data_IF_627862386822
#
_entry.id   IF_627862386822
#
_cell.length_a   1.000
_cell.length_b   1.000
_cell.length_c   1.000
_cell.angle_alpha   90.00
_cell.angle_beta   90.00
_cell.angle_gamma   90.00
#
_symmetry.space_group_name_H-M   'P 1'
#
loop_
_entity.id
_entity.type
_entity.pdbx_description
1 polymer ?
2 non-polymer ?
3 water ?
#
# COMPACT_ATOMS: atom_id res chain seq x y z
N UNK A 6 -10.38 11.41 -5.69
CA UNK A 6 -11.47 10.57 -5.21
C UNK A 6 -11.04 9.13 -4.80
N UNK A 7 -12.00 8.34 -4.32
CA UNK A 7 -11.75 7.00 -3.86
C UNK A 7 -11.23 6.07 -4.97
N UNK A 8 -11.92 6.07 -6.11
CA UNK A 8 -11.57 5.24 -7.25
C UNK A 8 -10.14 5.41 -7.72
N UNK A 9 -9.58 6.63 -7.60
CA UNK A 9 -8.20 6.89 -8.01
C UNK A 9 -7.21 6.16 -7.08
N UNK A 10 -7.39 6.28 -5.73
CA UNK A 10 -6.51 5.64 -4.76
C UNK A 10 -6.68 4.13 -4.78
N UNK A 11 -7.91 3.65 -4.96
CA UNK A 11 -8.18 2.20 -5.08
C UNK A 11 -7.41 1.59 -6.24
N UNK A 12 -7.27 2.35 -7.35
CA UNK A 12 -6.52 1.92 -8.52
C UNK A 12 -5.01 1.86 -8.24
N UNK A 13 -4.45 2.87 -7.57
CA UNK A 13 -3.03 2.86 -7.18
C UNK A 13 -2.75 1.65 -6.25
N UNK A 14 -3.66 1.41 -5.28
CA UNK A 14 -3.49 0.33 -4.32
C UNK A 14 -3.54 -1.05 -5.01
N UNK A 15 -4.44 -1.24 -6.00
CA UNK A 15 -4.55 -2.50 -6.75
C UNK A 15 -3.34 -2.69 -7.62
N UNK A 16 -2.92 -1.63 -8.35
CA UNK A 16 -1.74 -1.71 -9.22
C UNK A 16 -0.50 -2.10 -8.44
N UNK A 17 -0.32 -1.55 -7.21
CA UNK A 17 0.87 -1.86 -6.41
C UNK A 17 0.86 -3.32 -6.00
N UNK A 18 -0.28 -3.84 -5.56
CA UNK A 18 -0.37 -5.27 -5.22
C UNK A 18 -0.11 -6.14 -6.45
N UNK A 19 -0.56 -5.68 -7.63
CA UNK A 19 -0.30 -6.40 -8.88
C UNK A 19 1.20 -6.44 -9.16
N UNK A 20 1.90 -5.33 -8.94
CA UNK A 20 3.35 -5.22 -9.07
C UNK A 20 4.07 -6.19 -8.11
N UNK A 21 3.70 -6.20 -6.82
CA UNK A 21 4.31 -7.08 -5.81
C UNK A 21 4.11 -8.58 -6.13
N UNK A 22 2.86 -8.97 -6.46
CA UNK A 22 2.52 -10.36 -6.80
C UNK A 22 2.95 -10.78 -8.22
N UNK A 23 3.57 -9.86 -8.99
CA UNK A 23 3.99 -10.04 -10.38
C UNK A 23 2.86 -10.51 -11.30
N UNK A 24 1.60 -10.17 -10.98
CA UNK A 24 0.49 -10.54 -11.85
C UNK A 24 0.51 -9.59 -13.06
N UNK A 25 0.29 -10.12 -14.27
CA UNK A 25 0.43 -9.28 -15.47
C UNK A 25 -0.49 -8.06 -15.56
N UNK A 26 0.00 -7.01 -16.22
CA UNK A 26 -0.73 -5.76 -16.43
C UNK A 26 -0.91 -5.56 -17.94
N UNK A 27 -2.15 -5.69 -18.44
CA UNK A 27 -2.37 -5.55 -19.88
C UNK A 27 -2.62 -4.12 -20.38
N UNK A 28 -2.51 -3.98 -21.70
CA UNK A 28 -2.79 -2.76 -22.44
C UNK A 28 -2.05 -1.50 -22.07
N UNK A 29 -2.85 -0.44 -21.84
CA UNK A 29 -2.42 0.91 -21.47
C UNK A 29 -1.34 0.89 -20.39
N UNK A 30 -1.48 -0.04 -19.45
CA UNK A 30 -0.54 -0.20 -18.36
C UNK A 30 -0.84 0.79 -17.25
N UNK A 31 0.06 0.86 -16.26
CA UNK A 31 -0.15 1.81 -15.17
C UNK A 31 0.04 3.24 -15.63
N UNK A 32 -0.68 4.18 -15.02
CA UNK A 32 -0.49 5.60 -15.29
C UNK A 32 0.92 6.02 -14.81
N UNK A 33 1.40 7.20 -15.22
CA UNK A 33 2.71 7.69 -14.79
C UNK A 33 2.80 7.78 -13.24
N UNK A 34 1.70 8.20 -12.57
CA UNK A 34 1.67 8.28 -11.11
C UNK A 34 1.88 6.89 -10.51
N UNK A 35 1.20 5.88 -11.08
CA UNK A 35 1.27 4.52 -10.60
C UNK A 35 2.66 3.98 -10.74
N UNK A 36 3.31 4.23 -11.88
CA UNK A 36 4.66 3.79 -12.13
C UNK A 36 5.65 4.44 -11.18
N UNK A 37 5.55 5.76 -10.93
CA UNK A 37 6.43 6.44 -9.97
C UNK A 37 6.19 5.85 -8.56
N UNK A 38 4.92 5.70 -8.16
CA UNK A 38 4.58 5.11 -6.87
C UNK A 38 5.16 3.71 -6.70
N UNK A 39 5.00 2.82 -7.70
CA UNK A 39 5.52 1.46 -7.65
C UNK A 39 7.03 1.45 -7.49
N UNK A 40 7.75 2.34 -8.19
CA UNK A 40 9.20 2.38 -8.07
C UNK A 40 9.62 2.81 -6.67
N UNK A 41 8.99 3.85 -6.12
CA UNK A 41 9.33 4.33 -4.78
C UNK A 41 8.93 3.31 -3.71
N UNK A 42 7.69 2.81 -3.77
CA UNK A 42 7.19 1.86 -2.77
C UNK A 42 7.94 0.55 -2.78
N UNK A 43 8.41 0.09 -3.95
CA UNK A 43 9.18 -1.16 -4.01
C UNK A 43 10.47 -1.03 -3.18
N UNK A 44 11.14 0.12 -3.30
CA UNK A 44 12.34 0.38 -2.52
C UNK A 44 12.06 0.53 -1.00
N UNK A 45 10.98 1.23 -0.61
CA UNK A 45 10.63 1.36 0.81
C UNK A 45 10.31 -0.04 1.40
N UNK A 46 9.51 -0.83 0.69
CA UNK A 46 9.15 -2.17 1.13
C UNK A 46 10.34 -3.06 1.42
N UNK A 47 11.42 -2.95 0.62
CA UNK A 47 12.63 -3.72 0.87
C UNK A 47 13.21 -3.42 2.27
N UNK A 48 13.23 -2.12 2.67
CA UNK A 48 13.70 -1.68 3.99
C UNK A 48 12.73 -2.13 5.08
N UNK A 49 11.43 -1.85 4.89
CA UNK A 49 10.38 -2.21 5.84
C UNK A 49 10.38 -3.70 6.16
N UNK A 50 10.47 -4.57 5.14
CA UNK A 50 10.50 -6.02 5.36
C UNK A 50 11.65 -6.43 6.25
N UNK A 51 12.86 -5.87 6.01
CA UNK A 51 14.02 -6.19 6.84
C UNK A 51 13.79 -5.74 8.29
N UNK A 52 13.35 -4.49 8.50
CA UNK A 52 13.10 -3.94 9.83
C UNK A 52 11.97 -4.64 10.59
N UNK A 53 10.88 -5.02 9.91
CA UNK A 53 9.73 -5.67 10.55
C UNK A 53 9.80 -7.19 10.49
N UNK A 54 10.93 -7.79 10.07
CA UNK A 54 11.03 -9.22 9.90
C UNK A 54 10.61 -10.04 11.12
N UNK A 55 11.05 -9.65 12.34
CA UNK A 55 10.67 -10.35 13.56
C UNK A 55 9.18 -10.27 13.80
N UNK A 56 8.58 -9.10 13.51
CA UNK A 56 7.13 -8.90 13.67
C UNK A 56 6.37 -9.79 12.69
N UNK A 57 6.83 -9.83 11.44
CA UNK A 57 6.21 -10.64 10.41
C UNK A 57 6.29 -12.12 10.76
N UNK A 58 7.45 -12.58 11.24
CA UNK A 58 7.61 -13.98 11.65
C UNK A 58 6.74 -14.38 12.87
N UNK A 59 6.27 -13.39 13.62
CA UNK A 59 5.47 -13.64 14.82
C UNK A 59 3.96 -13.79 14.54
N UNK A 60 3.53 -13.50 13.33
CA UNK A 60 2.11 -13.39 13.05
C UNK A 60 1.57 -14.45 12.06
N UNK A 61 0.25 -14.80 12.17
CA UNK A 61 -0.39 -15.78 11.29
C UNK A 61 -1.53 -15.12 10.56
N UNK A 62 -1.29 -14.70 9.29
CA UNK A 62 -2.25 -13.96 8.45
C UNK A 62 -3.13 -14.94 7.67
N UNK A 63 -4.08 -15.57 8.38
CA UNK A 63 -4.93 -16.61 7.80
C UNK A 63 -6.02 -16.09 6.90
N UNK A 64 -6.37 -14.81 7.00
CA UNK A 64 -7.47 -14.27 6.22
C UNK A 64 -7.36 -12.77 6.01
N UNK A 65 -8.26 -12.20 5.16
CA UNK A 65 -8.38 -10.78 4.92
C UNK A 65 -8.71 -10.07 6.23
N UNK A 66 -9.57 -10.67 7.10
CA UNK A 66 -9.90 -10.03 8.39
C UNK A 66 -8.66 -9.90 9.26
N UNK A 67 -7.77 -10.92 9.24
CA UNK A 67 -6.54 -10.84 10.03
C UNK A 67 -5.65 -9.77 9.47
N UNK A 68 -5.55 -9.69 8.12
CA UNK A 68 -4.71 -8.67 7.49
C UNK A 68 -5.22 -7.28 7.84
N UNK A 69 -6.54 -7.08 7.91
CA UNK A 69 -7.11 -5.77 8.26
C UNK A 69 -6.79 -5.40 9.71
N UNK A 70 -6.90 -6.37 10.63
CA UNK A 70 -6.57 -6.15 12.05
C UNK A 70 -5.10 -5.74 12.19
N UNK A 71 -4.21 -6.44 11.47
CA UNK A 71 -2.78 -6.11 11.53
C UNK A 71 -2.52 -4.77 10.88
N UNK A 72 -3.16 -4.47 9.74
CA UNK A 72 -2.99 -3.17 9.09
C UNK A 72 -3.40 -2.03 10.04
N UNK A 73 -4.55 -2.17 10.72
CA UNK A 73 -5.00 -1.17 11.66
C UNK A 73 -4.00 -0.92 12.79
N UNK A 74 -3.38 -2.00 13.31
CA UNK A 74 -2.40 -1.85 14.39
C UNK A 74 -1.16 -1.12 13.92
N UNK A 75 -0.65 -1.47 12.72
CA UNK A 75 0.53 -0.83 12.16
C UNK A 75 0.23 0.66 11.84
N UNK A 76 -0.97 1.00 11.31
CA UNK A 76 -1.25 2.42 11.01
C UNK A 76 -1.34 3.26 12.26
N UNK A 77 -1.89 2.69 13.34
CA UNK A 77 -2.00 3.41 14.60
C UNK A 77 -0.62 3.76 15.15
N UNK A 78 0.39 2.85 15.01
CA UNK A 78 1.74 3.17 15.49
C UNK A 78 2.49 4.08 14.52
N UNK A 79 2.37 3.82 13.21
CA UNK A 79 3.03 4.63 12.20
C UNK A 79 2.69 6.13 12.32
N UNK A 80 1.41 6.43 12.61
CA UNK A 80 0.94 7.82 12.68
C UNK A 80 0.68 8.30 14.11
N UNK A 81 1.32 7.68 15.10
CA UNK A 81 1.17 8.03 16.51
C UNK A 81 1.44 9.52 16.79
N UNK A 82 2.48 10.13 16.17
CA UNK A 82 2.77 11.56 16.36
C UNK A 82 1.83 12.53 15.57
N UNK A 83 0.96 11.95 14.75
CA UNK A 83 0.01 12.69 13.95
C UNK A 83 0.54 13.27 12.67
N UNK A 84 1.81 12.99 12.32
CA UNK A 84 2.33 13.64 11.13
C UNK A 84 2.15 12.77 9.88
N UNK A 85 1.82 13.47 8.78
CA UNK A 85 1.65 12.93 7.46
C UNK A 85 2.68 13.58 6.57
N UNK A 86 3.33 12.77 5.73
CA UNK A 86 4.23 13.21 4.67
C UNK A 86 4.19 12.16 3.53
N UNK A 87 4.79 12.45 2.35
CA UNK A 87 4.72 11.48 1.25
C UNK A 87 5.41 10.17 1.60
N UNK A 88 6.50 10.24 2.35
CA UNK A 88 7.23 9.05 2.80
C UNK A 88 6.35 8.11 3.61
N UNK A 89 5.53 8.67 4.52
CA UNK A 89 4.62 7.85 5.30
C UNK A 89 3.49 7.26 4.45
N UNK A 90 3.06 7.99 3.41
CA UNK A 90 2.00 7.47 2.54
C UNK A 90 2.55 6.33 1.70
N UNK A 91 3.78 6.47 1.18
CA UNK A 91 4.43 5.41 0.43
C UNK A 91 4.58 4.13 1.31
N UNK A 92 4.82 4.33 2.60
CA UNK A 92 4.94 3.29 3.60
C UNK A 92 3.62 2.51 3.74
N UNK A 93 2.47 3.16 3.54
CA UNK A 93 1.18 2.47 3.57
C UNK A 93 1.10 1.42 2.43
N UNK A 94 1.57 1.80 1.24
CA UNK A 94 1.60 0.91 0.09
C UNK A 94 2.63 -0.19 0.35
N UNK A 95 3.80 0.16 0.90
CA UNK A 95 4.82 -0.84 1.25
C UNK A 95 4.25 -1.88 2.22
N UNK A 96 3.46 -1.43 3.20
CA UNK A 96 2.83 -2.35 4.13
C UNK A 96 1.76 -3.25 3.48
N UNK A 97 0.96 -2.73 2.51
CA UNK A 97 0.00 -3.61 1.84
C UNK A 97 0.74 -4.66 1.00
N UNK A 98 1.90 -4.31 0.42
CA UNK A 98 2.73 -5.26 -0.31
C UNK A 98 3.23 -6.37 0.61
N UNK A 99 3.53 -6.03 1.86
CA UNK A 99 3.98 -6.98 2.88
C UNK A 99 2.84 -7.88 3.33
N UNK A 100 1.65 -7.31 3.56
CA UNK A 100 0.51 -8.12 3.97
C UNK A 100 0.11 -9.11 2.88
N UNK A 101 0.15 -8.68 1.60
CA UNK A 101 -0.25 -9.57 0.52
C UNK A 101 0.70 -10.75 0.37
N UNK A 102 2.00 -10.55 0.65
CA UNK A 102 2.96 -11.64 0.59
C UNK A 102 2.75 -12.60 1.79
N UNK A 103 2.34 -12.06 2.96
CA UNK A 103 2.05 -12.93 4.10
C UNK A 103 0.83 -13.78 3.79
N UNK A 104 -0.22 -13.17 3.23
CA UNK A 104 -1.48 -13.81 2.83
C UNK A 104 -1.18 -14.88 1.77
N UNK A 105 -0.28 -14.60 0.83
CA UNK A 105 0.10 -15.58 -0.19
C UNK A 105 0.66 -16.86 0.46
N UNK A 106 1.39 -16.75 1.57
CA UNK A 106 1.87 -17.94 2.27
C UNK A 106 0.82 -18.51 3.24
N UNK A 107 0.17 -17.67 4.04
CA UNK A 107 -0.67 -18.15 5.14
C UNK A 107 -2.20 -18.11 4.98
N UNK A 108 -2.75 -17.42 3.97
CA UNK A 108 -4.21 -17.38 3.77
C UNK A 108 -4.78 -18.82 3.62
N UNK A 109 -5.84 -19.12 4.37
CA UNK A 109 -6.46 -20.43 4.33
C UNK A 109 -7.32 -20.57 3.06
N UNK A 110 -8.24 -19.62 2.81
CA UNK A 110 -9.17 -19.62 1.67
C UNK A 110 -8.51 -19.67 0.31
N UNK A 111 -9.06 -20.47 -0.62
CA UNK A 111 -8.49 -20.50 -1.98
C UNK A 111 -9.11 -19.36 -2.78
N UNK A 112 -8.75 -18.12 -2.44
CA UNK A 112 -9.32 -16.96 -3.11
C UNK A 112 -8.22 -16.01 -3.54
N UNK A 113 -7.92 -15.95 -4.84
CA UNK A 113 -6.88 -15.05 -5.35
C UNK A 113 -7.33 -13.58 -5.32
N UNK A 114 -8.64 -13.32 -5.39
CA UNK A 114 -9.20 -11.98 -5.39
C UNK A 114 -9.16 -11.27 -4.03
N UNK A 115 -8.51 -11.86 -3.02
CA UNK A 115 -8.39 -11.22 -1.72
C UNK A 115 -7.57 -9.95 -1.78
N UNK A 116 -6.68 -9.81 -2.78
CA UNK A 116 -5.90 -8.60 -2.94
C UNK A 116 -6.80 -7.39 -3.24
N UNK A 117 -7.97 -7.61 -3.88
CA UNK A 117 -8.88 -6.50 -4.15
C UNK A 117 -9.57 -6.03 -2.82
N UNK A 118 -9.78 -6.94 -1.86
CA UNK A 118 -10.32 -6.60 -0.54
C UNK A 118 -9.27 -5.85 0.27
N UNK A 119 -7.98 -6.26 0.16
CA UNK A 119 -6.84 -5.61 0.79
C UNK A 119 -6.72 -4.18 0.22
N UNK A 120 -6.64 -4.05 -1.13
CA UNK A 120 -6.55 -2.75 -1.82
C UNK A 120 -7.68 -1.83 -1.38
N UNK A 121 -8.88 -2.38 -1.21
CA UNK A 121 -10.04 -1.59 -0.82
C UNK A 121 -9.90 -0.96 0.56
N UNK A 122 -9.57 -1.74 1.62
CA UNK A 122 -9.45 -1.13 2.96
C UNK A 122 -8.23 -0.23 3.07
N UNK A 123 -7.17 -0.48 2.29
CA UNK A 123 -5.98 0.37 2.30
C UNK A 123 -6.38 1.71 1.67
N UNK A 124 -7.08 1.68 0.53
CA UNK A 124 -7.53 2.90 -0.11
C UNK A 124 -8.53 3.67 0.78
N UNK A 125 -9.44 2.96 1.50
CA UNK A 125 -10.34 3.72 2.38
C UNK A 125 -9.56 4.33 3.55
N UNK A 126 -8.43 3.71 3.99
CA UNK A 126 -7.63 4.31 5.05
C UNK A 126 -6.91 5.55 4.51
N UNK A 127 -6.29 5.45 3.34
CA UNK A 127 -5.61 6.58 2.72
C UNK A 127 -6.58 7.75 2.48
N UNK A 128 -7.79 7.45 1.99
CA UNK A 128 -8.77 8.50 1.75
C UNK A 128 -9.30 9.09 3.05
N UNK A 129 -9.75 8.24 3.98
CA UNK A 129 -10.37 8.71 5.21
C UNK A 129 -9.38 9.41 6.16
N UNK A 130 -8.16 8.87 6.31
CA UNK A 130 -7.18 9.41 7.23
C UNK A 130 -6.17 10.39 6.64
N UNK A 131 -5.80 10.27 5.36
CA UNK A 131 -4.81 11.18 4.76
C UNK A 131 -5.35 12.02 3.58
N UNK A 132 -6.59 11.80 3.17
CA UNK A 132 -7.19 12.51 2.03
C UNK A 132 -7.14 14.03 2.09
N UNK A 133 -7.36 14.62 3.28
CA UNK A 133 -7.30 16.08 3.43
C UNK A 133 -5.88 16.58 3.31
N UNK A 134 -4.89 15.82 3.82
CA UNK A 134 -3.49 16.21 3.67
C UNK A 134 -3.06 16.13 2.21
N UNK A 135 -3.48 15.11 1.48
CA UNK A 135 -3.11 14.94 0.07
C UNK A 135 -3.62 16.12 -0.77
N UNK A 136 -4.85 16.53 -0.54
CA UNK A 136 -5.48 17.66 -1.20
C UNK A 136 -4.76 18.98 -0.83
N UNK A 137 -4.27 19.10 0.41
CA UNK A 137 -3.52 20.28 0.83
C UNK A 137 -2.10 20.29 0.19
N UNK A 138 -1.53 19.10 -0.11
CA UNK A 138 -0.16 19.03 -0.61
C UNK A 138 -0.05 18.75 -2.13
N UNK A 139 -1.09 19.09 -2.87
CA UNK A 139 -1.02 19.07 -4.33
C UNK A 139 -1.58 17.88 -5.06
N UNK A 140 -2.11 16.91 -4.33
CA UNK A 140 -2.68 15.72 -4.95
C UNK A 140 -1.61 14.79 -5.49
N UNK A 141 -2.05 13.75 -6.18
CA UNK A 141 -1.14 12.73 -6.70
C UNK A 141 -0.31 13.21 -7.88
N UNK A 142 -0.95 13.74 -8.92
CA UNK A 142 -0.24 14.18 -10.13
C UNK A 142 0.57 15.46 -9.95
N UNK A 143 0.07 16.41 -9.16
CA UNK A 143 0.78 17.68 -8.97
C UNK A 143 1.52 17.82 -7.67
N UNK A 144 1.57 16.77 -6.86
CA UNK A 144 2.25 16.80 -5.58
C UNK A 144 3.15 15.61 -5.40
N UNK A 145 2.56 14.38 -5.39
CA UNK A 145 3.38 13.19 -5.24
C UNK A 145 4.33 13.04 -6.41
N UNK A 146 3.81 13.06 -7.65
CA UNK A 146 4.65 12.87 -8.82
C UNK A 146 5.75 13.89 -8.93
N UNK A 147 5.41 15.18 -8.79
CA UNK A 147 6.40 16.25 -8.88
C UNK A 147 7.55 16.09 -7.89
N UNK A 148 7.28 15.50 -6.73
CA UNK A 148 8.30 15.29 -5.72
C UNK A 148 9.17 14.07 -6.01
N UNK A 149 8.58 12.99 -6.56
CA UNK A 149 9.32 11.74 -6.74
C UNK A 149 9.70 11.34 -8.18
N UNK A 150 9.38 12.15 -9.20
CA UNK A 150 9.72 11.80 -10.58
C UNK A 150 11.19 12.09 -10.86
N UNK A 151 11.85 11.25 -11.68
CA UNK A 151 13.26 11.50 -11.97
C UNK A 151 13.45 12.82 -12.72
N UNK A 152 14.50 13.56 -12.36
CA UNK A 152 14.79 14.86 -12.96
C UNK A 152 15.71 14.73 -14.18
X LIG B 1 3.23 -8.52 16.26
X LIG B 1 5.76 -8.55 17.68
X LIG B 1 6.02 -9.74 18.36
X LIG B 1 6.81 -7.90 16.99
X LIG B 1 6.66 -6.52 16.39
X LIG B 1 6.91 -5.40 17.42
X LIG B 1 8.35 -5.25 17.69
X LIG B 1 6.36 -4.06 16.93
X LIG B 1 4.30 -2.85 16.38
X LIG B 1 2.93 -3.29 15.86
X LIG B 1 1.84 -2.25 15.86
X LIG B 1 1.80 -3.35 16.87
X LIG B 1 2.98 -4.31 14.73
X LIG B 1 3.08 -6.11 12.58
X LIG B 1 4.12 -5.22 12.81
X LIG B 1 4.07 -4.34 13.87
X LIG B 1 3.13 -7.04 11.42
X LIG B 1 3.67 -8.23 11.72
X LIG B 1 3.82 -6.54 10.39
X LIG B 1 1.93 -7.33 10.95
X LIG B 1 1.99 -6.09 13.44
X LIG B 1 1.94 -5.20 14.50
X LIG B 1 5.04 -3.91 17.06
X LIG B 1 7.10 -3.20 16.46
X LIG B 1 9.47 -5.18 17.91
X LIG B 1 4.05 -7.99 17.77
X LIG B 1 3.89 -6.53 17.99
X LIG B 1 3.29 -8.91 19.10
X LIG B 1 8.06 -8.51 16.97
X LIG B 1 8.29 -9.72 17.61
X LIG B 1 7.28 -10.32 18.31
#
# INVERSE_FOLDING_TARGET
GMTDCEFGYIYRLAQDYLQCVLQIPQPGSGPSKTSRVLQNVAFSVQKEVEKNLKSCLDNVNVVSVDTARTLFNQVMEKEFEDGIINWGRIVTIFAFEGILIKKLLRQQIAPDVDTYKEISYFVAEFIMNNTGEWIRQNGGWENGFVKKFEPK
A1H2C C1 C2 C3 C7 C8 C9 C10 C11 C12 C13 C14 C15 C16 C19 C20 C21 C22 F2 F F1 C18 C17 N1 O1 N P O C C6 C5 C4
#
